data_IF_221129452659
#
_entry.id   IF_221129452659
#
_cell.length_a   1.000
_cell.length_b   1.000
_cell.length_c   1.000
_cell.angle_alpha   90.00
_cell.angle_beta   90.00
_cell.angle_gamma   90.00
#
_symmetry.space_group_name_H-M   'P 1'
#
loop_
_entity.id
_entity.type
_entity.pdbx_description
1 polymer ?
#
# COMPACT_ATOMS: atom_id res chain seq x y z
N UNK A 1 18.55 -34.71 33.98
CA UNK A 1 17.19 -34.41 34.59
C UNK A 1 16.48 -33.27 33.33
N UNK A 2 16.01 -33.43 32.85
CA UNK A 2 15.21 -32.18 32.26
C UNK A 2 14.72 -30.78 32.67
N UNK A 3 15.16 -29.46 32.55
CA UNK A 3 14.54 -28.62 33.21
C UNK A 3 14.25 -27.59 32.00
N UNK A 4 12.62 -27.41 32.37
CA UNK A 4 11.87 -27.15 31.03
C UNK A 4 11.78 -25.61 30.53
N UNK A 5 11.94 -26.04 29.28
CA UNK A 5 11.63 -24.72 28.43
C UNK A 5 10.02 -24.37 28.86
N UNK A 6 10.17 -22.89 29.38
CA UNK A 6 9.27 -22.46 30.05
C UNK A 6 8.01 -22.37 29.19
N UNK A 7 7.49 -22.42 28.79
CA UNK A 7 5.91 -22.19 28.30
C UNK A 7 5.65 -21.26 27.17
N UNK A 8 6.03 -20.84 26.07
CA UNK A 8 5.84 -19.85 24.89
C UNK A 8 4.08 -20.30 24.82
N UNK A 9 3.58 -21.24 25.19
CA UNK A 9 2.16 -21.83 25.21
C UNK A 9 1.54 -20.94 25.80
N UNK A 10 1.66 -19.60 26.80
CA UNK A 10 0.64 -18.30 27.35
C UNK A 10 -0.31 -18.11 26.19
N UNK A 11 0.70 -17.68 25.09
CA UNK A 11 0.55 -16.48 24.31
C UNK A 11 -0.71 -17.32 22.65
N UNK A 12 -0.46 -18.06 22.48
CA UNK A 12 -0.81 -19.15 21.15
C UNK A 12 -2.11 -19.55 21.66
N UNK A 13 -2.13 -20.51 22.72
CA UNK A 13 -3.64 -20.61 23.46
C UNK A 13 -4.62 -19.74 23.87
N UNK A 14 -4.50 -18.54 24.30
CA UNK A 14 -4.74 -17.62 24.81
C UNK A 14 -5.23 -16.55 23.25
N UNK A 15 -4.93 -16.61 22.43
CA UNK A 15 -5.09 -15.69 21.36
C UNK A 15 -6.14 -16.86 20.62
N UNK A 16 -5.77 -17.90 20.59
CA UNK A 16 -6.83 -19.17 19.89
C UNK A 16 -8.29 -19.03 20.53
N UNK A 17 -8.15 -19.09 22.03
CA UNK A 17 -9.21 -18.62 22.58
C UNK A 17 -10.39 -17.64 22.30
N UNK A 18 -9.77 -16.42 22.26
CA UNK A 18 -9.76 -15.04 21.89
C UNK A 18 -10.45 -14.83 20.68
N UNK A 19 -9.80 -15.94 19.55
CA UNK A 19 -10.15 -15.85 18.32
C UNK A 19 -11.43 -16.59 18.25
N UNK A 20 -11.66 -18.09 19.23
CA UNK A 20 -12.88 -18.92 18.83
C UNK A 20 -14.24 -18.20 19.59
N UNK A 21 -13.71 -17.22 20.22
CA UNK A 21 -14.89 -16.46 21.30
C UNK A 21 -15.63 -15.47 20.55
N UNK A 22 -14.58 -14.80 19.19
CA UNK A 22 -15.02 -13.29 18.49
C UNK A 22 -16.97 -14.33 17.64
N UNK A 23 -17.48 -13.28 17.32
CA UNK A 23 -18.72 -13.39 16.59
C UNK A 23 -18.36 -13.58 15.28
N UNK A 24 -19.06 -14.00 14.36
CA UNK A 24 -19.02 -14.55 13.17
C UNK A 24 -18.62 -13.19 12.17
N UNK A 25 -18.87 -12.21 12.49
CA UNK A 25 -18.76 -10.95 11.58
C UNK A 25 -17.23 -10.30 12.12
N UNK A 26 -17.32 -10.38 13.61
CA UNK A 26 -15.78 -9.99 13.58
C UNK A 26 -15.05 -10.70 13.44
N UNK A 27 -15.18 -12.42 12.99
CA UNK A 27 -14.34 -13.07 12.36
C UNK A 27 -13.75 -12.66 10.71
N UNK A 28 -15.18 -12.63 9.88
CA UNK A 28 -15.25 -12.36 8.42
C UNK A 28 -14.43 -11.06 8.11
N UNK A 29 -14.46 -9.88 9.33
CA UNK A 29 -14.03 -8.72 9.50
C UNK A 29 -12.38 -8.68 9.61
N UNK A 30 -11.86 -9.73 10.34
CA UNK A 30 -10.73 -9.77 10.31
C UNK A 30 -10.30 -10.83 8.79
N UNK A 31 -11.21 -11.11 9.17
CA UNK A 31 -10.32 -12.23 7.45
C UNK A 31 -10.25 -11.46 6.14
N UNK A 32 -11.23 -10.62 6.08
CA UNK A 32 -10.98 -9.48 4.92
C UNK A 32 -10.06 -8.51 5.02
N UNK A 33 -9.51 -7.86 6.44
CA UNK A 33 -8.44 -7.61 6.97
C UNK A 33 -7.25 -8.18 6.42
N UNK A 34 -7.09 -8.82 6.49
CA UNK A 34 -5.73 -9.81 6.14
C UNK A 34 -5.53 -9.88 4.59
N UNK A 35 -7.06 -10.41 3.66
CA UNK A 35 -6.46 -10.28 2.34
C UNK A 35 -6.06 -8.81 2.07
N UNK A 36 -7.05 -7.58 2.38
CA UNK A 36 -6.48 -6.26 1.99
C UNK A 36 -4.88 -6.41 2.42
N UNK A 37 -4.07 -6.43 3.73
CA UNK A 37 -2.59 -6.35 3.72
C UNK A 37 -2.05 -6.90 2.61
N UNK A 38 -2.39 -7.85 2.38
CA UNK A 38 -1.61 -8.67 1.38
C UNK A 38 -1.82 -8.29 0.31
N UNK A 39 -2.66 -7.83 -0.12
CA UNK A 39 -3.33 -7.06 -1.66
C UNK A 39 -2.15 -6.00 -1.57
N UNK A 40 -2.12 -5.32 -0.53
CA UNK A 40 -1.22 -3.59 -0.32
C UNK A 40 -0.07 -4.12 -0.54
N UNK A 41 0.95 -5.17 0.20
CA UNK A 41 1.87 -5.83 0.39
C UNK A 41 2.40 -6.31 -1.25
N UNK A 42 1.41 -6.87 -2.14
CA UNK A 42 1.83 -7.22 -2.77
C UNK A 42 2.24 -6.27 -3.98
N UNK A 43 1.03 -5.28 -3.72
CA UNK A 43 1.44 -4.10 -4.89
C UNK A 43 2.46 -3.63 -4.54
N UNK A 44 2.60 -2.87 -3.42
CA UNK A 44 4.24 -2.21 -3.14
C UNK A 44 5.41 -3.06 -3.11
N UNK A 45 5.12 -4.19 -3.46
CA UNK A 45 6.64 -5.10 -3.69
C UNK A 45 6.15 -5.05 -5.25
N UNK A 46 5.42 -5.58 -5.97
CA UNK A 46 5.49 -5.52 -7.11
C UNK A 46 5.56 -4.15 -8.23
N UNK A 47 4.20 -3.72 -7.82
CA UNK A 47 4.26 -2.34 -8.38
C UNK A 47 5.37 -0.92 -8.33
N UNK A 48 5.28 -0.50 -7.15
CA UNK A 48 6.02 -0.12 -6.42
C UNK A 48 7.43 -0.13 -6.86
N UNK A 49 7.97 -1.23 -5.93
CA UNK A 49 9.20 -1.36 -6.20
C UNK A 49 9.99 -2.45 -7.59
N UNK A 50 9.30 -2.92 -8.24
CA UNK A 50 9.91 -3.70 -9.20
C UNK A 50 9.28 -3.31 -10.65
N UNK A 51 8.10 -3.34 -10.78
CA UNK A 51 7.54 -3.05 -12.41
C UNK A 51 7.51 -1.89 -12.55
N UNK A 52 7.18 -0.81 -12.31
CA UNK A 52 6.91 0.89 -12.55
C UNK A 52 8.66 1.33 -12.27
N UNK A 53 9.17 1.23 -11.30
CA UNK A 53 10.68 1.76 -11.37
C UNK A 53 11.38 1.66 -12.49
N UNK A 54 10.96 -0.25 -12.95
CA UNK A 54 11.73 -0.76 -14.03
C UNK A 54 11.19 0.16 -15.83
N UNK A 55 9.82 0.32 -15.64
CA UNK A 55 9.15 0.36 -16.68
C UNK A 55 9.10 2.24 -17.04
N UNK A 56 8.88 2.78 -15.74
CA UNK A 56 9.51 4.58 -15.97
C UNK A 56 10.67 4.46 -16.65
N UNK A 57 11.63 4.07 -15.98
CA UNK A 57 13.01 4.45 -16.02
C UNK A 57 13.54 4.02 -17.51
N UNK A 58 12.94 2.94 -18.15
CA UNK A 58 13.05 2.35 -19.59
C UNK A 58 12.64 3.41 -20.60
N UNK A 59 11.29 4.30 -20.02
CA UNK A 59 10.45 4.34 -21.15
C UNK A 59 11.15 6.29 -21.02
N UNK A 60 11.36 6.70 -19.67
CA UNK A 60 12.47 7.54 -19.77
C UNK A 60 13.47 7.61 -20.99
N UNK A 61 14.30 6.45 -20.79
CA UNK A 61 15.33 6.68 -21.01
C UNK A 61 15.52 6.87 -23.11
N UNK A 62 14.56 6.44 -23.15
CA UNK A 62 14.12 5.71 -24.77
C UNK A 62 13.63 7.22 -25.30
N UNK A 63 13.03 8.05 -24.61
CA UNK A 63 12.56 9.29 -24.79
C UNK A 63 13.53 10.57 -24.95
N UNK A 64 14.49 10.11 -23.86
CA UNK A 64 15.15 11.33 -23.42
C UNK A 64 16.70 11.16 -24.36
N UNK A 65 17.40 9.82 -24.90
CA UNK A 65 18.71 9.42 -25.46
C UNK A 65 19.47 9.15 -24.44
N UNK A 66 18.82 8.15 -23.07
CA UNK A 66 19.60 7.53 -22.37
C UNK A 66 19.41 9.00 -20.70
N UNK A 67 19.49 9.77 -20.60
CA UNK A 67 19.75 10.89 -19.53
C UNK A 67 18.76 12.72 -20.43
N UNK A 68 18.61 13.29 -19.09
CA UNK A 68 18.15 14.65 -20.11
C UNK A 68 18.71 15.49 -18.80
N UNK A 69 19.71 16.58 -19.43
CA UNK A 69 20.13 17.67 -18.60
C UNK A 69 19.06 18.70 -18.47
N UNK A 70 19.32 18.98 -16.98
CA UNK A 70 18.25 20.15 -16.51
C UNK A 70 19.13 20.76 -15.45
N UNK A 71 19.30 22.38 -15.96
CA UNK A 71 20.25 23.34 -14.74
C UNK A 71 21.55 22.42 -14.87
N UNK A 72 22.47 22.26 -15.46
CA UNK A 72 23.74 21.67 -15.28
C UNK A 72 23.89 20.08 -14.02
N UNK A 73 22.32 19.19 -14.48
CA UNK A 73 22.72 18.44 -13.32
C UNK A 73 21.81 17.10 -14.74
N UNK A 74 22.69 16.09 -14.39
CA UNK A 74 21.91 14.84 -15.18
C UNK A 74 20.76 13.96 -14.61
N UNK A 75 19.55 13.99 -15.34
CA UNK A 75 18.60 12.94 -14.56
C UNK A 75 18.37 12.08 -15.26
N UNK A 76 18.27 11.07 -14.64
CA UNK A 76 18.28 9.52 -15.20
C UNK A 76 17.01 9.36 -15.09
N UNK A 77 16.69 8.30 -15.64
CA UNK A 77 14.87 7.18 -15.48
C UNK A 77 15.05 6.82 -14.07
N UNK A 78 15.73 6.50 -13.38
CA UNK A 78 16.03 6.15 -11.93
C UNK A 78 15.38 7.41 -10.91
N UNK A 79 15.83 8.57 -11.27
CA UNK A 79 15.83 9.92 -10.87
C UNK A 79 14.68 10.37 -11.13
N UNK A 80 14.11 10.23 -12.03
CA UNK A 80 12.55 10.42 -12.53
C UNK A 80 11.59 9.92 -11.91
N UNK A 81 11.72 8.45 -12.13
CA UNK A 81 10.88 7.83 -10.93
C UNK A 81 10.82 7.90 -9.24
N UNK A 82 12.08 8.44 -8.78
CA UNK A 82 12.09 8.53 -7.27
C UNK A 82 11.59 10.05 -7.18
N UNK A 83 11.71 11.38 -7.67
CA UNK A 83 10.70 12.52 -8.05
C UNK A 83 9.66 12.30 -8.09
N UNK A 84 9.10 11.67 -8.86
CA UNK A 84 7.61 11.01 -9.45
C UNK A 84 6.84 10.98 -8.31
N UNK A 85 7.68 9.58 -7.19
CA UNK A 85 6.92 8.64 -6.23
C UNK A 85 6.88 9.52 -5.02
N UNK A 86 8.16 10.63 -5.18
CA UNK A 86 8.97 11.15 -3.93
C UNK A 86 7.72 12.64 -3.86
N UNK A 87 7.30 13.34 -5.38
CA UNK A 87 6.10 14.14 -4.99
C UNK A 87 4.69 13.70 -4.65
N UNK A 88 4.32 12.75 -5.18
CA UNK A 88 3.14 11.57 -4.72
C UNK A 88 3.07 11.11 -3.17
N UNK A 89 4.49 10.91 -2.48
CA UNK A 89 4.51 10.59 -1.26
C UNK A 89 4.30 12.26 -0.31
N UNK A 90 4.90 13.34 -0.78
CA UNK A 90 4.56 14.73 -0.17
C UNK A 90 3.42 14.73 -0.44
N UNK A 91 2.68 14.69 -1.20
CA UNK A 91 1.03 15.11 -1.36
C UNK A 91 -0.13 14.39 -0.28
N UNK A 92 0.59 12.66 -0.27
CA UNK A 92 0.21 11.72 1.03
C UNK A 92 0.37 12.72 2.13
N UNK A 93 1.70 12.92 2.36
CA UNK A 93 2.13 13.06 3.80
C UNK A 93 1.10 14.51 4.31
N UNK A 94 0.91 14.81 3.44
CA UNK A 94 0.35 16.84 3.90
C UNK A 94 -1.31 15.97 4.35
N UNK A 95 -2.11 15.01 2.94
CA UNK A 95 -3.42 15.10 3.18
C UNK A 95 -3.82 13.78 4.32
N UNK A 96 -2.63 12.94 4.64
CA UNK A 96 -2.93 12.05 5.57
C UNK A 96 -3.44 12.48 7.15
N UNK A 97 -3.38 13.73 7.61
CA UNK A 97 -3.79 13.92 9.34
C UNK A 97 -5.28 14.29 8.81
N UNK A 98 -5.75 14.95 7.79
CA UNK A 98 -6.98 14.74 7.12
C UNK A 98 -7.88 13.40 7.05
N UNK A 99 -7.42 12.68 6.58
CA UNK A 99 -7.74 11.64 6.41
C UNK A 99 -7.63 10.94 7.31
N UNK A 100 -6.93 11.55 8.55
CA UNK A 100 -6.90 10.45 9.70
C UNK A 100 -8.12 11.07 11.24
N UNK A 101 -8.33 12.21 11.00
CA UNK A 101 -9.22 13.29 11.29
C UNK A 101 -10.43 12.79 10.62
N UNK A 102 -10.58 12.40 9.67
CA UNK A 102 -11.83 11.74 9.32
C UNK A 102 -11.86 10.22 9.41
N UNK A 103 -11.30 9.92 9.38
CA UNK A 103 -11.40 7.86 9.69
C UNK A 103 -11.58 7.82 11.25
N UNK A 104 -11.14 8.73 12.00
CA UNK A 104 -11.79 8.53 13.76
C UNK A 104 -13.08 9.26 14.18
N UNK A 105 -13.90 10.21 13.02
CA UNK A 105 -14.77 10.99 13.35
C UNK A 105 -16.08 10.59 11.90
N UNK A 106 -15.88 9.93 11.35
CA UNK A 106 -17.45 9.31 10.07
C UNK A 106 -17.29 8.16 10.27
N UNK A 107 -18.78 7.98 10.15
CA UNK A 107 -19.02 6.44 9.76
C UNK A 107 -18.92 6.10 8.46
N UNK A 108 -18.35 6.75 7.55
CA UNK A 108 -18.44 6.26 6.15
C UNK A 108 -17.23 6.07 5.72
N UNK A 109 -16.25 5.55 7.00
CA UNK A 109 -14.92 5.06 6.49
C UNK A 109 -14.43 4.23 5.73
N UNK A 110 -15.67 3.43 5.49
CA UNK A 110 -15.75 1.63 4.69
C UNK A 110 -15.99 2.21 3.09
N UNK A 111 -16.97 3.31 3.11
CA UNK A 111 -16.88 4.22 1.49
C UNK A 111 -15.67 5.25 1.44
N UNK A 112 -14.94 5.57 2.07
CA UNK A 112 -13.81 6.31 0.93
C UNK A 112 -12.94 5.11 0.86
N UNK A 113 -12.55 4.13 1.84
CA UNK A 113 -11.58 3.16 1.70
C UNK A 113 -11.94 2.74 0.44
N UNK A 114 -13.19 2.61 0.12
CA UNK A 114 -13.63 1.63 -1.45
C UNK A 114 -12.91 2.72 -2.80
N UNK A 115 -13.39 3.57 -2.35
CA UNK A 115 -13.16 5.23 -3.35
C UNK A 115 -11.89 5.21 -3.95
N UNK A 116 -10.67 4.73 -2.46
CA UNK A 116 -9.69 5.28 -2.46
C UNK A 116 -8.68 3.67 -3.14
N UNK A 117 -9.50 2.64 -2.90
CA UNK A 117 -9.55 1.16 -3.86
C UNK A 117 -9.43 1.40 -4.89
N UNK A 118 -10.42 1.92 -5.63
CA UNK A 118 -11.27 1.79 -6.90
C UNK A 118 -10.39 2.88 -7.70
N UNK A 119 -9.82 4.30 -7.08
CA UNK A 119 -8.85 5.27 -8.20
C UNK A 119 -7.48 3.99 -8.08
N UNK A 120 -7.08 3.47 -6.79
CA UNK A 120 -5.81 2.76 -6.91
C UNK A 120 -5.87 1.91 -7.96
N UNK A 121 -6.73 0.77 -8.14
CA UNK A 121 -6.93 -0.29 -9.40
C UNK A 121 -7.17 0.11 -10.37
N UNK A 122 -7.87 1.37 -10.90
CA UNK A 122 -7.74 2.08 -12.37
C UNK A 122 -6.55 2.44 -12.88
N UNK A 123 -6.12 3.57 -11.55
CA UNK A 123 -4.52 4.10 -12.54
C UNK A 123 -3.73 2.90 -12.87
N UNK A 124 -3.64 2.06 -11.47
CA UNK A 124 -2.74 0.67 -11.90
C UNK A 124 -2.87 -0.23 -12.97
N UNK A 125 -4.53 -0.16 -13.42
CA UNK A 125 -4.31 -1.27 -15.09
C UNK A 125 -4.12 0.11 -15.88
N UNK A 126 -4.41 1.40 -15.81
CA UNK A 126 -4.10 2.38 -17.01
C UNK A 126 -2.71 2.33 -16.49
N UNK A 127 -2.04 2.22 -16.18
CA UNK A 127 0.02 1.98 -16.20
C UNK A 127 -0.24 1.24 -17.20
N UNK A 128 -0.56 -0.72 -17.41
CA UNK A 128 -0.25 -1.27 -18.26
C UNK A 128 -0.77 -1.06 -20.15
N UNK A 129 -1.45 0.35 -20.14
CA UNK A 129 -1.47 0.79 -21.26
C UNK A 129 -0.45 1.58 -21.89
N UNK A 130 0.40 1.86 -20.37
CA UNK A 130 1.62 2.88 -21.42
C UNK A 130 2.60 2.88 -22.00
N UNK A 131 2.33 1.27 -21.91
CA UNK A 131 3.83 0.77 -22.92
C UNK A 131 3.43 0.38 -24.88
N UNK A 132 2.04 0.44 -24.95
CA UNK A 132 1.42 0.61 -26.05
C UNK A 132 1.20 2.30 -26.65
N UNK A 133 1.38 3.12 -26.15
CA UNK A 133 1.87 4.96 -26.32
C UNK A 133 3.20 4.79 -27.17
N UNK A 134 2.78 6.37 -27.63
CA UNK A 134 3.78 6.64 -28.25
C UNK A 134 4.87 6.91 -27.54
N UNK A 135 5.98 6.89 -27.87
CA UNK A 135 7.49 7.17 -26.69
C UNK A 135 7.57 8.63 -26.29
N UNK A 136 7.25 9.64 -26.69
CA UNK A 136 7.14 10.63 -25.97
C UNK A 136 6.05 11.14 -25.18
N UNK A 137 4.90 10.72 -25.03
CA UNK A 137 4.29 10.84 -24.34
C UNK A 137 4.00 9.36 -23.14
N UNK A 138 4.60 8.28 -23.75
CA UNK A 138 4.26 6.76 -22.45
C UNK A 138 5.04 7.03 -21.03
N UNK A 139 6.03 7.86 -21.11
CA UNK A 139 6.47 8.32 -19.92
C UNK A 139 5.75 9.00 -19.02
N UNK A 140 5.62 10.23 -19.32
CA UNK A 140 4.75 10.99 -18.67
C UNK A 140 3.53 10.58 -18.14
N UNK A 141 2.56 10.01 -19.23
CA UNK A 141 1.50 9.45 -18.72
C UNK A 141 1.64 8.36 -17.69
N UNK A 142 2.86 7.58 -17.41
CA UNK A 142 2.86 6.46 -16.57
C UNK A 142 3.31 7.05 -15.51
N UNK A 143 3.94 8.15 -15.51
CA UNK A 143 4.57 9.16 -14.30
C UNK A 143 2.93 9.65 -13.69
N UNK A 144 2.22 10.17 -14.27
CA UNK A 144 0.61 10.74 -13.73
C UNK A 144 -0.42 9.37 -13.09
N UNK A 145 -0.37 8.71 -13.90
CA UNK A 145 -1.03 7.81 -13.33
C UNK A 145 0.05 6.96 -11.74
N UNK A 146 0.93 7.12 -12.07
CA UNK A 146 1.52 6.40 -10.92
C UNK A 146 1.67 7.23 -9.53
N UNK A 147 1.36 8.77 -9.90
CA UNK A 147 1.11 9.71 -9.04
C UNK A 147 -0.09 9.38 -8.26
N UNK A 148 -0.94 8.85 -9.33
CA UNK A 148 -2.53 8.84 -9.14
C UNK A 148 -3.08 7.73 -8.16
N UNK A 149 -2.55 6.77 -8.69
CA UNK A 149 -2.33 5.54 -8.15
C UNK A 149 -1.71 5.39 -6.40
N UNK A 150 -0.23 5.72 -6.58
CA UNK A 150 0.18 6.29 -5.30
C UNK A 150 -0.85 6.67 -4.09
N UNK A 151 -1.25 7.76 -4.64
CA UNK A 151 -2.28 8.20 -3.41
C UNK A 151 -3.80 7.47 -3.61
N UNK A 152 -3.97 6.45 -4.48
CA UNK A 152 -4.79 5.80 -4.37
C UNK A 152 -4.76 4.72 -3.33
N UNK A 153 -3.54 4.52 -2.99
CA UNK A 153 -2.87 3.25 -2.23
C UNK A 153 -2.69 3.66 -1.06
N UNK A 154 -2.05 4.91 -0.73
CA UNK A 154 -1.02 5.19 0.61
C UNK A 154 -2.28 5.94 1.18
N UNK A 155 -3.35 6.79 0.62
CA UNK A 155 -4.24 7.18 1.14
C UNK A 155 -5.42 6.38 1.41
N UNK A 156 -5.50 5.25 1.08
CA UNK A 156 -6.32 3.71 1.35
C UNK A 156 -5.87 3.08 2.54
N UNK A 157 -3.87 3.24 2.48
CA UNK A 157 -3.30 2.90 3.90
C UNK A 157 -3.56 3.21 4.87
N UNK A 158 -4.03 4.51 4.59
CA UNK A 158 -3.98 5.35 6.22
C UNK A 158 -5.44 5.22 6.69
N UNK A 159 -6.37 5.06 5.95
CA UNK A 159 -7.67 4.90 6.27
C UNK A 159 -7.88 3.27 6.98
N UNK A 160 -6.93 2.75 6.21
CA UNK A 160 -6.99 1.53 6.21
C UNK A 160 -6.50 1.18 7.46
N UNK A 161 -5.11 1.47 8.32
CA UNK A 161 -4.81 1.54 9.36
C UNK A 161 -5.90 1.99 10.58
N UNK A 162 -6.50 2.94 10.34
CA UNK A 162 -7.58 3.32 11.42
C UNK A 162 -8.87 2.32 11.64
N UNK A 163 -8.62 1.04 10.94
CA UNK A 163 -9.74 -0.16 11.36
C UNK A 163 -9.24 -1.27 12.21
N UNK A 164 -7.64 -0.96 12.40
CA UNK A 164 -7.23 -2.11 13.30
C UNK A 164 -7.90 -2.06 14.99
N UNK A 165 -7.86 -0.86 15.31
CA UNK A 165 -8.32 -1.09 16.67
C UNK A 165 -9.65 -1.58 16.71
N UNK A 166 -10.68 -1.58 15.61
CA UNK A 166 -11.55 -1.94 15.55
C UNK A 166 -12.17 -3.78 15.57
N UNK A 167 -10.86 -4.12 15.12
CA UNK A 167 -10.86 -5.46 14.66
C UNK A 167 -10.93 -6.83 15.16
N UNK A 168 -10.62 -6.54 16.49
CA UNK A 168 -10.42 -7.49 18.24
C UNK A 168 -9.81 -6.55 19.50
N UNK A 169 -9.65 -7.54 20.49
CA UNK A 169 -9.52 -7.33 21.52
C UNK A 169 -8.06 -6.70 21.45
N UNK A 170 -7.11 -5.96 22.23
CA UNK A 170 -5.56 -5.24 22.40
C UNK A 170 -4.98 -6.30 22.41
N UNK A 171 -5.15 -7.51 23.02
CA UNK A 171 -4.44 -9.02 23.26
C UNK A 171 -4.13 -9.69 21.78
N UNK A 172 -5.55 -9.42 20.64
CA UNK A 172 -5.20 -10.13 19.50
C UNK A 172 -4.00 -8.94 18.49
N UNK A 173 -3.54 -7.99 19.23
CA UNK A 173 -3.35 -6.88 17.85
C UNK A 173 -1.48 -6.88 17.38
N UNK A 174 -1.05 -8.29 18.44
CA UNK A 174 0.55 -8.51 18.02
C UNK A 174 0.32 -9.71 17.51
N UNK A 175 -0.94 -10.90 17.61
CA UNK A 175 -0.66 -11.58 16.65
C UNK A 175 -1.67 -11.23 15.20
N UNK A 176 -2.64 -10.35 14.95
CA UNK A 176 -2.96 -10.47 13.81
C UNK A 176 -1.92 -9.01 12.98
N UNK A 177 -0.66 -8.32 13.66
CA UNK A 177 0.07 -8.09 12.84
C UNK A 177 0.71 -8.97 12.31
N UNK A 178 1.28 -9.82 13.48
CA UNK A 178 2.32 -10.65 13.28
C UNK A 178 1.84 -11.63 11.92
N UNK A 179 0.87 -12.13 11.90
CA UNK A 179 -0.08 -12.74 10.49
C UNK A 179 -0.60 -12.19 9.43
N UNK A 180 -0.85 -10.94 9.74
CA UNK A 180 -0.83 -10.20 8.45
C UNK A 180 0.39 -9.87 7.49
N UNK A 181 1.60 -9.93 7.85
CA UNK A 181 3.07 -10.02 8.02
C UNK A 181 3.36 -11.39 7.25
N UNK A 182 3.01 -12.75 7.52
CA UNK A 182 3.55 -13.82 7.65
C UNK A 182 2.62 -14.71 6.35
N UNK A 183 1.34 -13.91 6.18
CA UNK A 183 0.95 -14.17 4.82
C UNK A 183 1.35 -13.71 3.39
N UNK A 184 1.73 -12.34 3.77
CA UNK A 184 2.68 -11.16 2.72
C UNK A 184 3.83 -12.25 2.32
#
# INVERSE_FOLDING_TARGET
MSGGFGKVIGNSDEVQRLLDEMDPESKKSLKSWYWFDWANQAFALTVITVVVPTLLSNMFNLANGGSAEYAGMTFTGDSFYAIVLGISSVFVAIVSPVLGAVADRMPIKKRILKIYTIVGILFTALMGIAPYMSEESSYKFLAICLIMGNIGFAGGHAIYSAFLPYLGDKRLMDHISSWGYAYG
#
